data_IF_264845336144
#
_entry.id   IF_264845336144
#
_cell.length_a   1.000
_cell.length_b   1.000
_cell.length_c   1.000
_cell.angle_alpha   90.00
_cell.angle_beta   90.00
_cell.angle_gamma   90.00
#
_symmetry.space_group_name_H-M   'P 1'
#
loop_
_entity.id
_entity.type
_entity.pdbx_description
1 polymer ?
#
# COMPACT_ATOMS: atom_id res chain seq x y z
N UNK A 1 -26.75 34.27 -15.65
CA UNK A 1 -26.27 33.51 -14.03
C UNK A 1 -26.53 31.84 -14.36
N UNK A 2 -25.40 31.31 -13.96
CA UNK A 2 -25.13 29.56 -13.73
C UNK A 2 -26.22 28.89 -13.25
N UNK A 3 -26.81 28.00 -13.44
CA UNK A 3 -28.21 27.33 -12.86
C UNK A 3 -27.34 26.78 -11.46
N UNK A 4 -27.79 26.49 -10.45
CA UNK A 4 -27.80 26.17 -8.97
C UNK A 4 -27.63 25.09 -9.42
N UNK A 5 -26.62 23.90 -9.37
CA UNK A 5 -26.19 22.78 -8.91
C UNK A 5 -26.84 22.15 -7.81
N UNK A 6 -27.47 21.92 -7.71
CA UNK A 6 -28.31 20.64 -6.65
C UNK A 6 -27.46 19.59 -6.31
N UNK A 7 -26.70 19.63 -5.32
CA UNK A 7 -25.76 18.90 -4.22
C UNK A 7 -26.59 17.42 -4.25
N UNK A 8 -26.49 16.10 -4.24
CA UNK A 8 -27.60 15.56 -3.72
C UNK A 8 -26.63 14.41 -2.55
N UNK A 9 -26.64 13.73 -2.12
CA UNK A 9 -26.62 13.08 -0.99
C UNK A 9 -25.12 12.92 -1.38
N UNK A 10 -24.64 12.83 -2.32
CA UNK A 10 -23.52 12.56 -2.55
C UNK A 10 -22.90 13.08 -3.89
N UNK A 11 -21.92 13.71 -3.68
CA UNK A 11 -20.77 15.18 -4.64
C UNK A 11 -20.18 13.94 -6.06
N UNK A 12 -20.91 13.17 -6.39
CA UNK A 12 -20.16 12.60 -7.07
C UNK A 12 -19.14 12.94 -8.14
N UNK A 13 -19.25 14.35 -8.69
CA UNK A 13 -18.39 15.42 -9.66
C UNK A 13 -17.24 15.69 -8.90
N UNK A 14 -17.50 16.39 -7.70
CA UNK A 14 -16.35 16.42 -6.96
C UNK A 14 -15.04 15.35 -5.88
N UNK A 15 -16.06 14.02 -5.98
CA UNK A 15 -15.01 12.83 -5.91
C UNK A 15 -14.00 12.26 -6.83
N UNK A 16 -14.85 12.40 -8.25
CA UNK A 16 -14.68 11.92 -9.70
C UNK A 16 -13.32 13.21 -9.98
N UNK A 17 -13.32 14.49 -9.58
CA UNK A 17 -12.20 15.37 -9.60
C UNK A 17 -11.56 15.09 -8.61
N UNK A 18 -11.49 15.20 -7.47
CA UNK A 18 -10.08 14.25 -6.36
C UNK A 18 -9.83 13.17 -7.02
N UNK A 19 -10.56 12.26 -6.93
CA UNK A 19 -10.04 10.55 -7.58
C UNK A 19 -9.17 11.02 -9.08
N UNK A 20 -9.52 11.65 -9.75
CA UNK A 20 -8.71 11.91 -11.22
C UNK A 20 -7.55 12.62 -11.21
N UNK A 21 -7.80 13.62 -10.49
CA UNK A 21 -6.29 14.51 -9.82
C UNK A 21 -5.37 13.66 -9.05
N UNK A 22 -5.51 12.73 -8.27
CA UNK A 22 -4.59 11.82 -7.53
C UNK A 22 -4.19 11.19 -8.45
N UNK A 23 -5.12 10.42 -9.61
CA UNK A 23 -4.54 9.46 -10.88
C UNK A 23 -3.76 10.10 -11.57
N UNK A 24 -3.86 11.70 -12.16
CA UNK A 24 -3.27 12.40 -12.87
C UNK A 24 -1.68 12.60 -12.17
N UNK A 25 -1.89 13.09 -10.86
CA UNK A 25 -0.79 13.20 -10.60
C UNK A 25 0.69 12.29 -10.54
N UNK A 26 0.22 11.06 -10.46
CA UNK A 26 1.08 10.03 -10.22
C UNK A 26 1.50 9.45 -11.45
N UNK A 27 0.62 9.74 -12.76
CA UNK A 27 0.52 9.34 -13.95
C UNK A 27 1.77 10.40 -14.46
N UNK A 28 1.36 11.41 -14.42
CA UNK A 28 2.26 12.65 -15.19
C UNK A 28 4.07 12.21 -14.97
N UNK A 29 4.59 12.06 -13.48
CA UNK A 29 5.43 11.66 -13.16
C UNK A 29 5.78 9.81 -12.84
N UNK A 30 5.26 9.00 -14.23
CA UNK A 30 5.13 7.93 -14.20
C UNK A 30 6.65 7.50 -13.94
N UNK A 31 7.69 7.44 -14.61
CA UNK A 31 8.92 7.13 -14.30
C UNK A 31 9.18 6.76 -12.85
N UNK A 32 9.11 7.91 -12.37
CA UNK A 32 9.15 8.18 -10.69
C UNK A 32 8.66 6.89 -9.69
N UNK A 33 7.37 6.68 -10.50
CA UNK A 33 5.91 6.18 -9.65
C UNK A 33 6.02 5.01 -9.87
N UNK A 34 6.08 4.37 -11.15
CA UNK A 34 6.04 3.29 -11.46
C UNK A 34 7.56 2.42 -12.25
N UNK A 35 8.56 2.98 -13.12
CA UNK A 35 9.56 2.36 -13.25
C UNK A 35 10.50 2.64 -12.26
N UNK A 36 10.34 3.47 -11.69
CA UNK A 36 12.09 3.50 -10.62
C UNK A 36 11.56 2.19 -9.58
N UNK A 37 10.17 2.01 -8.54
CA UNK A 37 9.81 0.87 -8.09
C UNK A 37 10.05 -0.41 -8.68
N UNK A 38 9.58 -0.80 -10.23
CA UNK A 38 10.02 -1.98 -10.79
C UNK A 38 11.32 -2.06 -10.86
N UNK A 39 11.78 -1.21 -11.05
CA UNK A 39 13.43 -1.47 -11.48
C UNK A 39 14.38 -1.94 -10.32
N UNK A 40 14.00 -1.27 -9.38
CA UNK A 40 14.77 -1.38 -7.45
C UNK A 40 14.15 -3.10 -7.10
N UNK A 41 12.88 -3.40 -7.48
CA UNK A 41 12.46 -4.80 -7.14
C UNK A 41 13.04 -5.62 -7.95
N UNK A 42 13.47 -5.67 -9.10
CA UNK A 42 13.76 -6.72 -10.56
C UNK A 42 15.30 -6.86 -9.79
N UNK A 43 15.74 -5.64 -9.41
CA UNK A 43 17.26 -5.92 -8.48
C UNK A 43 17.39 -6.32 -7.77
N UNK A 44 16.54 -5.92 -6.14
CA UNK A 44 16.56 -6.95 -4.89
C UNK A 44 16.51 -8.82 -5.88
N UNK A 45 15.17 -9.03 -6.38
CA UNK A 45 14.97 -10.17 -7.01
C UNK A 45 16.23 -10.44 -8.26
N UNK A 46 16.71 -10.26 -8.78
CA UNK A 46 18.30 -10.64 -9.46
C UNK A 46 19.23 -10.75 -8.61
N UNK A 47 19.37 -9.76 -7.18
CA UNK A 47 20.33 -10.18 -6.33
C UNK A 47 20.75 -11.32 -5.22
N UNK A 48 19.42 -11.10 -4.50
CA UNK A 48 18.73 -12.85 -3.76
C UNK A 48 19.09 -14.00 -4.54
N UNK A 49 18.28 -13.87 -5.63
CA UNK A 49 18.23 -14.85 -6.78
C UNK A 49 20.16 -15.69 -6.91
N UNK A 50 20.88 -14.55 -7.43
CA UNK A 50 22.04 -14.84 -7.65
C UNK A 50 23.13 -15.41 -6.25
N UNK A 51 22.65 -14.27 -5.14
CA UNK A 51 23.43 -14.66 -4.16
C UNK A 51 22.98 -15.45 -2.89
N UNK A 52 21.77 -15.73 -3.22
CA UNK A 52 21.03 -17.38 -1.85
C UNK A 52 19.93 -18.32 -2.93
N UNK A 53 19.59 -17.69 -3.95
CA UNK A 53 19.02 -19.01 -4.57
C UNK A 53 20.05 -20.00 -5.40
N UNK A 54 21.31 -19.55 -5.17
CA UNK A 54 21.74 -20.92 -5.27
C UNK A 54 22.27 -22.34 -4.24
N UNK A 55 22.12 -21.59 -2.87
CA UNK A 55 22.23 -21.78 -2.00
C UNK A 55 21.29 -22.71 -1.00
N UNK A 56 19.87 -22.15 -1.45
CA UNK A 56 18.78 -22.47 -1.00
C UNK A 56 17.84 -22.37 -2.34
N UNK A 57 17.54 -23.55 -3.23
CA UNK A 57 17.12 -23.44 -4.34
C UNK A 57 15.27 -23.27 -4.20
N UNK A 58 14.89 -23.83 -2.69
CA UNK A 58 13.31 -24.31 -2.84
C UNK A 58 13.27 -23.50 -0.96
N UNK A 59 12.09 -23.07 -0.86
CA UNK A 59 11.39 -22.72 0.33
C UNK A 59 9.68 -22.79 0.26
N UNK A 60 9.27 -23.98 1.14
CA UNK A 60 8.23 -24.60 1.26
C UNK A 60 7.93 -25.14 -0.09
N UNK A 61 8.31 -25.86 -0.70
CA UNK A 61 8.27 -26.72 -1.95
C UNK A 61 7.94 -25.80 -3.04
N UNK A 62 8.44 -24.75 -2.93
CA UNK A 62 8.17 -23.53 -4.08
C UNK A 62 9.56 -23.14 -4.56
N UNK A 63 10.15 -22.47 -5.50
CA UNK A 63 11.47 -22.35 -5.85
C UNK A 63 11.41 -21.18 -5.09
N UNK A 64 13.01 -20.81 -4.63
CA UNK A 64 13.55 -19.52 -4.14
C UNK A 64 12.82 -18.23 -4.92
N UNK A 65 12.62 -17.75 -6.03
CA UNK A 65 12.03 -16.84 -7.10
C UNK A 65 10.78 -16.61 -6.62
N UNK A 66 9.88 -17.95 -6.72
CA UNK A 66 8.48 -17.96 -7.34
C UNK A 66 8.14 -17.84 -4.95
N UNK A 67 8.82 -18.00 -4.27
CA UNK A 67 8.50 -17.56 -2.96
C UNK A 67 8.76 -15.67 -2.94
N UNK A 68 9.75 -15.44 -3.48
CA UNK A 68 10.00 -13.95 -2.93
C UNK A 68 9.61 -13.02 -3.74
N UNK A 69 9.24 -13.52 -4.92
CA UNK A 69 8.08 -12.48 -6.16
C UNK A 69 6.98 -12.14 -5.68
N UNK A 70 6.40 -12.43 -4.82
CA UNK A 70 5.00 -12.04 -4.36
C UNK A 70 5.29 -10.98 -2.84
N UNK A 71 5.82 -11.65 -2.27
CA UNK A 71 6.80 -10.63 -1.34
C UNK A 71 7.43 -8.96 -2.02
N UNK A 72 8.03 -9.16 -2.95
CA UNK A 72 7.98 -7.82 -3.44
C UNK A 72 6.98 -7.02 -4.00
N UNK A 73 6.08 -8.00 -4.44
CA UNK A 73 5.01 -6.99 -5.44
C UNK A 73 4.73 -6.27 -4.27
N UNK A 74 4.04 -7.25 -3.23
CA UNK A 74 3.35 -6.46 -2.12
C UNK A 74 3.89 -5.09 -1.68
N UNK A 75 5.44 -5.19 -0.96
CA UNK A 75 5.73 -4.51 -0.67
C UNK A 75 6.16 -3.14 -1.38
N UNK A 76 6.53 -3.01 -2.43
CA UNK A 76 6.42 -2.24 -3.56
C UNK A 76 5.13 -1.76 -3.71
N UNK A 77 3.48 -2.29 -4.11
CA UNK A 77 2.35 -1.92 -3.65
C UNK A 77 2.08 -1.25 -2.66
N UNK A 78 2.69 -1.44 -1.09
CA UNK A 78 2.32 -1.10 0.29
C UNK A 78 2.96 0.50 -0.08
N UNK A 79 4.63 0.35 -0.02
CA UNK A 79 5.16 1.78 -0.08
C UNK A 79 4.76 2.45 -1.04
N UNK A 80 4.09 2.18 -2.26
CA UNK A 80 3.40 3.31 -3.58
C UNK A 80 2.27 3.69 -3.02
N UNK A 81 0.99 2.86 -2.29
CA UNK A 81 0.27 3.59 -2.13
C UNK A 81 -0.04 4.48 -0.77
N UNK A 82 1.29 4.34 -0.07
CA UNK A 82 1.36 4.82 1.10
C UNK A 82 1.95 6.58 0.78
N UNK A 83 3.14 6.62 -0.19
CA UNK A 83 3.82 7.38 -0.73
C UNK A 83 2.30 8.49 -1.62
N UNK A 84 1.84 7.79 -2.08
CA UNK A 84 0.42 8.66 -2.85
C UNK A 84 -0.19 10.06 -1.48
N UNK A 85 -0.81 9.03 -1.11
CA UNK A 85 -1.60 10.00 -0.09
C UNK A 85 -0.75 10.69 0.64
N UNK A 86 0.25 10.20 1.31
CA UNK A 86 1.30 11.09 2.09
C UNK A 86 1.85 12.12 1.32
N UNK A 87 2.13 11.98 0.24
CA UNK A 87 2.91 13.35 -0.42
C UNK A 87 2.10 14.08 -1.02
N UNK A 88 0.64 14.02 -1.11
CA UNK A 88 -0.32 14.52 -2.07
C UNK A 88 -0.85 15.56 -1.02
N UNK A 89 -1.26 14.83 0.05
CA UNK A 89 -1.99 16.05 1.49
C UNK A 89 -0.78 16.40 1.78
N UNK A 90 0.54 16.08 1.82
CA UNK A 90 1.99 16.83 2.93
C UNK A 90 2.71 18.33 1.57
N UNK A 91 2.28 17.89 0.26
CA UNK A 91 2.33 18.83 -0.65
C UNK A 91 1.52 19.99 -0.78
N UNK A 92 0.16 19.65 -0.23
CA UNK A 92 -1.20 20.87 0.11
C UNK A 92 -0.46 21.40 1.15
N UNK A 93 0.02 21.29 1.88
CA UNK A 93 0.23 22.08 3.50
C UNK A 93 1.51 22.37 3.34
N UNK A 94 2.50 22.25 2.62
CA UNK A 94 3.51 23.05 2.84
C UNK A 94 3.40 24.34 1.20
N UNK A 95 2.87 23.86 0.58
CA UNK A 95 2.21 25.08 -0.50
C UNK A 95 1.43 26.03 0.00
N UNK A 96 0.90 25.57 1.69
CA UNK A 96 -0.47 26.82 1.65
C UNK A 96 -1.81 26.38 1.12
N UNK A 97 -1.85 25.51 -0.04
CA UNK A 97 -2.84 25.28 -0.69
C UNK A 97 -3.74 23.77 0.21
N UNK A 98 -3.65 23.52 1.12
CA UNK A 98 -4.53 22.85 2.11
C UNK A 98 -6.10 23.26 1.78
N UNK A 99 -6.04 24.42 1.38
CA UNK A 99 -7.50 24.93 1.99
C UNK A 99 -8.59 24.80 0.31
N UNK A 100 -7.67 24.87 -0.74
CA UNK A 100 -8.26 24.60 -1.84
C UNK A 100 -8.83 23.06 -2.33
N UNK A 101 -8.12 22.30 -1.03
CA UNK A 101 -8.52 20.90 -1.37
C UNK A 101 -10.02 21.25 -0.33
N UNK A 102 -10.19 21.75 0.58
CA UNK A 102 -11.23 21.58 1.73
C UNK A 102 -12.20 22.12 1.43
N UNK A 103 -11.98 23.25 0.40
CA UNK A 103 -13.02 24.29 0.17
C UNK A 103 -14.12 23.43 -0.58
N UNK A 104 -13.78 22.57 -1.41
CA UNK A 104 -14.79 22.38 -2.33
C UNK A 104 -16.18 21.52 -1.18
N UNK A 105 -17.05 21.59 -1.66
CA UNK A 105 -18.51 20.81 -0.89
C UNK A 105 -18.39 19.53 -1.22
N UNK A 106 -17.35 18.96 -0.35
CA UNK A 106 -16.92 17.18 -0.11
C UNK A 106 -16.96 17.05 1.54
N UNK A 107 -18.51 16.26 1.27
CA UNK A 107 -17.98 15.31 2.90
C UNK A 107 -16.79 15.04 3.61
N UNK A 108 -16.14 14.67 4.60
CA UNK A 108 -15.09 14.10 5.37
C UNK A 108 -15.52 12.79 4.73
N UNK A 109 -15.75 11.56 4.63
CA UNK A 109 -16.05 10.46 4.18
C UNK A 109 -15.63 10.63 2.68
N UNK A 110 -16.11 11.85 1.72
CA UNK A 110 -15.85 11.77 0.08
C UNK A 110 -14.38 12.19 0.09
N UNK A 111 -14.02 13.37 0.86
CA UNK A 111 -12.49 13.39 1.00
C UNK A 111 -11.71 12.16 1.19
N UNK A 112 -12.01 11.58 2.39
CA UNK A 112 -11.57 10.36 2.82
C UNK A 112 -11.30 9.11 1.49
N UNK A 113 -12.82 8.79 0.58
CA UNK A 113 -12.54 8.34 -0.35
C UNK A 113 -11.66 8.21 -1.23
N UNK A 114 -12.01 9.80 -1.95
CA UNK A 114 -11.20 10.02 -3.01
C UNK A 114 -9.20 10.19 -3.09
N UNK A 115 -9.01 9.93 -1.81
CA UNK A 115 -7.66 10.15 -1.22
C UNK A 115 -7.17 8.28 -1.02
N UNK A 116 -7.65 7.86 -0.38
CA UNK A 116 -7.85 6.38 -0.40
C UNK A 116 -7.69 5.92 -1.81
N UNK A 117 -8.77 6.08 -2.59
CA UNK A 117 -8.71 5.34 -4.07
C UNK A 117 -8.00 6.10 -4.65
N UNK A 118 -7.03 7.36 -5.08
CA UNK A 118 -5.84 7.44 -5.34
C UNK A 118 -4.59 7.15 -4.94
N UNK A 119 -4.37 7.18 -3.42
CA UNK A 119 -3.37 5.80 -3.38
C UNK A 119 -2.97 4.25 -3.59
N UNK A 120 -4.76 3.63 -3.08
CA UNK A 120 -4.88 2.48 -3.55
C UNK A 120 -4.90 2.35 -5.19
N UNK A 121 -5.29 2.81 -6.32
CA UNK A 121 -4.78 2.92 -7.60
C UNK A 121 -3.46 2.64 -8.04
N UNK A 122 -2.62 3.61 -7.38
CA UNK A 122 -1.08 3.46 -7.53
C UNK A 122 -0.29 2.42 -7.35
N UNK A 123 -0.58 1.75 -6.07
CA UNK A 123 -0.46 0.86 -5.52
C UNK A 123 -0.54 -0.36 -6.54
N UNK A 124 -1.99 -0.41 -7.04
CA UNK A 124 -2.34 -1.63 -7.82
C UNK A 124 -1.68 -1.67 -8.69
N UNK A 125 -1.31 -0.28 -9.49
CA UNK A 125 -0.76 -0.03 -11.10
C UNK A 125 0.66 -0.69 -11.18
N UNK A 126 1.32 -0.20 -9.48
CA UNK A 126 2.63 -0.58 -9.56
C UNK A 126 2.53 -2.14 -9.49
N UNK A 127 1.85 -2.88 -8.52
CA UNK A 127 1.71 -4.43 -8.37
C UNK A 127 1.56 -4.85 -9.59
N UNK A 128 0.72 -4.65 -10.54
CA UNK A 128 0.15 -4.69 -11.70
C UNK A 128 1.28 -4.80 -12.57
N UNK A 129 2.06 -3.46 -13.07
CA UNK A 129 3.35 -3.31 -13.75
C UNK A 129 4.48 -4.45 -13.56
N UNK A 130 4.90 -4.35 -12.09
CA UNK A 130 5.96 -5.41 -11.46
C UNK A 130 5.73 -6.61 -11.89
N UNK A 131 4.32 -7.19 -11.85
CA UNK A 131 3.74 -8.96 -12.44
C UNK A 131 4.00 -9.27 -13.30
N UNK A 132 3.56 -8.34 -13.88
CA UNK A 132 3.70 -8.40 -15.81
C UNK A 132 5.71 -8.25 -15.78
N UNK A 133 6.65 -7.22 -14.97
CA UNK A 133 7.53 -7.37 -15.63
C UNK A 133 8.37 -9.00 -15.05
N UNK A 134 7.68 -9.03 -14.05
CA UNK A 134 8.12 -10.65 -13.36
C UNK A 134 8.64 -12.13 -14.26
N UNK A 135 6.67 -12.04 -15.07
CA UNK A 135 6.66 -12.76 -15.74
C UNK A 135 7.60 -13.53 -16.75
N UNK A 136 8.46 -12.96 -17.45
CA UNK A 136 9.54 -13.58 -17.73
C UNK A 136 10.43 -14.27 -17.15
N UNK A 137 10.78 -14.09 -15.53
CA UNK A 137 11.99 -14.66 -14.90
C UNK A 137 11.09 -15.03 -14.04
N UNK A 138 10.01 -15.61 -13.42
CA UNK A 138 9.35 -16.05 -12.37
C UNK A 138 8.37 -16.98 -12.90
N UNK A 139 8.08 -17.88 -12.89
CA UNK A 139 6.78 -18.75 -13.10
C UNK A 139 5.61 -18.44 -11.82
N UNK A 140 4.62 -17.43 -12.22
CA UNK A 140 3.77 -16.79 -11.63
C UNK A 140 2.40 -17.56 -11.83
N UNK A 141 1.97 -17.89 -10.75
CA UNK A 141 0.74 -18.72 -11.25
C UNK A 141 -0.58 -17.97 -10.00
N UNK A 142 -1.71 -17.93 -10.43
CA UNK A 142 -3.14 -17.11 -9.47
C UNK A 142 -3.52 -18.42 -9.19
N UNK A 143 -2.91 -18.64 -8.06
CA UNK A 143 -3.75 -19.75 -7.34
C UNK A 143 -5.26 -19.69 -6.50
N UNK A 144 -5.37 -18.91 -5.84
CA UNK A 144 -6.57 -18.58 -5.47
C UNK A 144 -6.74 -16.96 -5.17
N UNK A 145 -7.58 -16.68 -6.59
CA UNK A 145 -8.07 -15.28 -6.95
C UNK A 145 -8.51 -14.51 -5.82
N UNK A 146 -9.39 -14.81 -5.01
CA UNK A 146 -10.21 -14.10 -4.23
C UNK A 146 -9.05 -13.87 -3.21
N UNK A 147 -8.21 -14.57 -2.43
CA UNK A 147 -7.23 -14.13 -1.76
C UNK A 147 -6.13 -13.19 -1.81
N UNK A 148 -5.90 -13.24 -3.50
CA UNK A 148 -5.01 -12.28 -4.38
C UNK A 148 -5.60 -10.62 -4.00
N UNK A 149 -7.13 -10.50 -4.42
CA UNK A 149 -7.63 -9.59 -4.41
C UNK A 149 -8.06 -9.09 -3.23
N UNK A 150 -8.75 -9.79 -1.87
CA UNK A 150 -8.34 -9.06 -0.74
C UNK A 150 -7.58 -8.46 -0.18
N UNK A 151 -6.25 -8.98 -0.42
CA UNK A 151 -5.29 -8.94 0.28
C UNK A 151 -4.35 -8.03 -0.44
N UNK A 152 -4.71 -7.39 -1.96
CA UNK A 152 -4.23 -6.55 -2.89
C UNK A 152 -4.60 -5.27 -2.30
N UNK A 153 -6.11 -5.45 -2.17
CA UNK A 153 -6.62 -4.39 -2.24
C UNK A 153 -6.94 -3.82 -0.68
N UNK A 154 -7.03 -4.80 0.52
CA UNK A 154 -6.26 -4.61 2.15
C UNK A 154 -5.14 -3.95 2.14
N UNK A 155 -4.10 -4.76 1.58
CA UNK A 155 -2.76 -3.63 1.72
C UNK A 155 -2.42 -2.62 1.18
N UNK A 156 -3.13 -1.86 -0.31
CA UNK A 156 -3.32 -0.92 -0.95
C UNK A 156 -4.24 -0.20 -0.32
N UNK A 157 -5.24 -0.19 0.54
CA UNK A 157 -6.04 0.09 1.12
C UNK A 157 -6.06 1.21 2.62
N UNK A 158 -4.65 0.03 3.53
CA UNK A 158 -4.48 0.26 4.98
C UNK A 158 -3.42 0.72 4.69
N UNK A 159 -2.26 0.92 3.56
CA UNK A 159 -1.33 2.06 3.47
C UNK A 159 -1.57 3.11 2.92
N UNK A 160 -2.91 3.17 1.45
CA UNK A 160 -2.87 4.43 1.37
C UNK A 160 -4.00 5.56 3.00
N UNK A 161 -4.47 4.56 3.73
CA UNK A 161 -4.90 5.49 4.88
C UNK A 161 -3.67 5.95 5.88
N UNK A 162 -2.61 4.99 6.42
CA UNK A 162 -2.25 5.44 7.19
C UNK A 162 -0.90 6.60 6.41
N UNK A 163 -0.87 6.38 4.98
CA UNK A 163 -0.09 7.94 4.10
C UNK A 163 -1.25 9.08 4.80
N UNK A 164 -2.32 9.08 4.52
CA UNK A 164 -3.18 10.25 5.08
C UNK A 164 -2.87 10.52 6.95
N UNK A 165 -2.89 9.62 7.30
CA UNK A 165 -2.89 9.93 8.88
C UNK A 165 -1.42 10.20 9.14
N UNK A 166 -0.19 9.87 8.73
CA UNK A 166 0.91 10.48 8.44
C UNK A 166 1.11 11.80 8.32
N UNK A 167 0.17 12.02 6.76
CA UNK A 167 0.58 13.53 5.85
C UNK A 167 -0.55 14.60 7.25
N UNK A 168 -1.52 14.07 7.78
CA UNK A 168 -2.43 14.73 8.36
C UNK A 168 -1.29 15.25 9.99
N UNK A 169 -0.19 14.43 10.07
CA UNK A 169 0.06 14.50 11.40
C UNK A 169 1.46 15.18 10.97
N UNK A 170 2.42 14.65 10.32
CA UNK A 170 3.45 15.51 9.70
C UNK A 170 3.60 17.11 9.61
N UNK A 171 4.56 17.78 9.62
CA UNK A 171 4.64 19.47 9.64
C UNK A 171 5.79 19.44 8.01
N UNK A 172 6.91 18.50 8.45
CA UNK A 172 7.70 18.16 7.24
C UNK A 172 7.64 17.12 6.33
N UNK A 173 8.57 17.07 5.32
CA UNK A 173 8.61 15.54 4.37
C UNK A 173 9.72 15.08 5.12
N UNK A 174 10.57 15.61 5.76
CA UNK A 174 11.45 14.50 6.79
C UNK A 174 10.73 13.46 7.48
N UNK A 175 9.79 14.02 8.20
CA UNK A 175 8.82 13.22 8.99
C UNK A 175 7.98 11.94 7.94
N UNK A 176 7.40 12.51 6.79
CA UNK A 176 7.44 11.46 6.05
C UNK A 176 8.56 10.37 6.01
N UNK A 177 9.40 10.64 5.46
CA UNK A 177 10.33 9.64 4.90
C UNK A 177 11.07 9.33 6.38
N UNK A 178 10.82 9.60 7.66
CA UNK A 178 11.53 8.62 8.87
C UNK A 178 9.74 8.04 8.84
N UNK A 179 9.03 7.93 8.55
CA UNK A 179 8.12 6.99 9.12
C UNK A 179 8.02 5.43 7.77
N UNK A 180 8.55 6.34 6.89
CA UNK A 180 8.60 5.14 5.40
C UNK A 180 9.38 4.50 5.85
N UNK A 181 11.22 4.70 6.46
CA UNK A 181 11.69 4.48 6.37
C UNK A 181 12.23 3.74 7.97
N UNK A 182 11.68 3.94 9.31
CA UNK A 182 11.96 3.12 10.27
C UNK A 182 10.22 2.29 10.46
N UNK A 183 9.42 2.54 9.88
CA UNK A 183 8.23 1.73 10.22
C UNK A 183 7.76 1.05 9.32
N UNK A 184 7.85 1.26 7.65
CA UNK A 184 6.72 0.64 6.81
C UNK A 184 7.85 -0.20 6.27
N UNK A 185 9.04 0.38 6.22
CA UNK A 185 10.28 -0.56 5.29
C UNK A 185 10.42 -1.90 6.39
N UNK A 186 10.95 -1.27 7.67
CA UNK A 186 11.32 -2.07 8.58
C UNK A 186 9.95 -3.51 8.95
N UNK A 187 8.90 -2.51 8.99
CA UNK A 187 7.51 -3.95 9.50
C UNK A 187 7.63 -4.74 7.96
N UNK A 188 7.71 -3.88 6.75
CA UNK A 188 7.81 -4.95 5.85
C UNK A 188 8.64 -6.16 5.20
N UNK A 189 10.23 -5.78 5.87
CA UNK A 189 10.86 -6.50 5.89
C UNK A 189 10.96 -7.59 7.53
N UNK A 190 10.59 -7.47 8.19
CA UNK A 190 10.61 -8.30 9.57
C UNK A 190 8.86 -9.19 9.18
N UNK A 191 7.95 -8.93 8.01
CA UNK A 191 6.94 -9.69 7.57
C UNK A 191 7.48 -10.66 6.73
N UNK A 192 8.87 -11.29 6.48
CA UNK A 192 8.73 -11.90 5.71
C UNK A 192 8.84 -12.21 3.93
N UNK A 193 8.97 -10.75 3.85
CA UNK A 193 8.86 -10.44 2.17
C UNK A 193 9.94 -11.41 1.71
N UNK A 194 11.31 -11.55 2.07
CA UNK A 194 12.56 -12.24 1.63
C UNK A 194 12.92 -13.42 1.92
N UNK A 195 12.33 -14.14 3.36
CA UNK A 195 12.40 -15.59 3.53
C UNK A 195 11.16 -15.73 4.58
N UNK A 196 11.08 -17.27 4.83
CA UNK A 196 9.69 -17.43 5.54
C UNK A 196 9.56 -17.59 6.95
N UNK A 197 9.10 -17.02 7.55
CA UNK A 197 9.19 -16.53 9.06
C UNK A 197 9.19 -17.29 9.86
N UNK A 198 9.12 -19.02 9.25
CA UNK A 198 9.41 -20.01 10.15
C UNK A 198 10.68 -20.36 10.40
N UNK A 199 11.74 -19.59 9.70
CA UNK A 199 13.16 -19.82 9.90
C UNK A 199 13.83 -18.94 11.12
N UNK A 200 12.93 -17.95 11.70
CA UNK A 200 13.05 -16.97 12.66
C UNK A 200 13.53 -17.60 14.04
N UNK A 201 13.90 -17.38 14.81
CA UNK A 201 13.99 -17.18 16.08
C UNK A 201 13.25 -17.05 16.81
N UNK A 202 12.39 -17.65 18.21
CA UNK A 202 10.97 -17.35 18.71
C UNK A 202 10.64 -15.91 19.03
N UNK A 203 11.69 -14.73 19.76
CA UNK A 203 11.15 -13.75 20.07
C UNK A 203 11.10 -12.93 18.51
N UNK A 204 11.52 -13.17 17.35
CA UNK A 204 11.38 -12.31 16.22
C UNK A 204 9.95 -13.02 15.64
N UNK A 205 9.83 -14.46 15.70
CA UNK A 205 8.63 -15.28 14.98
C UNK A 205 7.23 -14.58 15.51
N UNK A 206 7.27 -14.53 17.19
CA UNK A 206 6.29 -13.61 17.99
C UNK A 206 6.08 -12.14 17.21
N UNK A 207 7.03 -11.64 17.55
CA UNK A 207 7.02 -10.35 17.03
C UNK A 207 6.02 -10.31 15.17
N UNK A 208 6.78 -11.18 14.36
CA UNK A 208 5.71 -11.05 13.11
C UNK A 208 4.70 -11.06 13.11
N UNK A 209 4.02 -12.25 13.73
CA UNK A 209 2.84 -12.54 13.84
C UNK A 209 1.74 -11.42 14.69
N UNK A 210 2.71 -10.33 15.38
CA UNK A 210 1.71 -9.27 15.80
C UNK A 210 1.67 -8.31 14.53
N UNK A 211 2.63 -8.14 13.65
CA UNK A 211 2.76 -7.35 12.61
C UNK A 211 1.81 -7.65 11.47
N UNK A 212 1.30 -6.74 11.45
CA UNK A 212 -0.32 -6.83 10.39
C UNK A 212 0.33 -6.96 8.91
N UNK A 213 1.86 -6.51 8.64
CA UNK A 213 2.29 -5.81 7.43
C UNK A 213 2.28 -8.41 7.02
N UNK A 214 2.99 -8.78 7.56
CA UNK A 214 3.09 -10.45 7.89
C UNK A 214 1.86 -10.33 7.18
N UNK A 215 0.51 -10.36 7.42
CA UNK A 215 -0.54 -11.34 6.77
C UNK A 215 -0.77 -10.76 5.67
N UNK A 216 -0.85 -9.28 5.87
CA UNK A 216 -0.88 -8.96 4.20
C UNK A 216 0.28 -9.18 3.13
N UNK A 217 1.40 -9.72 3.67
CA UNK A 217 2.51 -10.54 1.89
C UNK A 217 1.90 -12.01 2.17
N UNK A 218 1.41 -12.75 3.63
CA UNK A 218 1.19 -14.19 3.21
C UNK A 218 0.27 -14.28 2.63
N UNK A 219 -0.65 -13.41 3.34
CA UNK A 219 -2.19 -13.77 2.63
C UNK A 219 -2.28 -13.81 0.47
N UNK A 220 -1.57 -12.65 0.59
CA UNK A 220 -1.41 -12.46 -1.33
C UNK A 220 -0.50 -13.78 -1.79
N UNK A 221 0.46 -13.95 -0.80
CA UNK A 221 1.45 -14.80 -1.26
C UNK A 221 0.34 -16.18 -1.45
N UNK A 222 -0.20 -16.41 -0.89
CA UNK A 222 -1.12 -17.80 -0.75
C UNK A 222 -1.70 -17.69 -1.92
N UNK A 223 -2.33 -16.15 -2.13
CA UNK A 223 -3.27 -15.93 -3.79
C UNK A 223 -2.81 -16.35 -4.94
N UNK A 224 -1.35 -16.27 -4.68
CA UNK A 224 -0.54 -15.98 -6.16
C UNK A 224 0.36 -17.83 -6.12
N UNK A 225 0.67 -18.37 -5.07
CA UNK A 225 1.43 -19.23 -5.47
C UNK A 225 1.17 -20.50 -4.27
N UNK A 226 -0.15 -20.44 -3.79
CA UNK A 226 -0.76 -21.60 -2.50
C UNK A 226 0.38 -21.90 -1.53
N UNK A 227 1.42 -20.96 -1.40
CA UNK A 227 2.43 -21.15 0.50
C UNK A 227 1.62 -19.75 1.06
N UNK A 228 1.56 -20.33 2.54
CA UNK A 228 1.37 -19.41 3.62
C UNK A 228 2.21 -20.04 4.73
N UNK A 229 2.12 -18.61 5.38
CA UNK A 229 3.63 -19.16 6.53
C UNK A 229 2.19 -19.14 7.60
N UNK A 230 1.34 -18.78 7.73
CA UNK A 230 0.15 -18.16 8.56
C UNK A 230 -1.02 -18.50 8.31
N UNK A 231 -1.79 -18.60 9.52
CA UNK A 231 -3.20 -18.94 9.05
C UNK A 231 -4.43 -17.65 8.65
N UNK A 232 -4.59 -18.48 7.10
CA UNK A 232 -5.37 -17.24 6.45
C UNK A 232 -6.46 -16.64 7.00
N UNK A 233 -7.31 -17.48 7.56
CA UNK A 233 -8.28 -16.75 8.28
C UNK A 233 -8.17 -15.88 9.44
N UNK A 234 -6.81 -15.70 9.76
CA UNK A 234 -6.65 -15.48 11.30
C UNK A 234 -6.21 -13.87 10.24
N UNK A 235 -4.91 -13.57 9.34
CA UNK A 235 -4.95 -13.27 8.52
C UNK A 235 -5.83 -12.16 7.57
N UNK A 236 -6.95 -12.71 7.32
CA UNK A 236 -8.25 -12.13 6.74
C UNK A 236 -8.74 -11.20 7.40
N UNK A 237 -9.33 -11.60 8.73
CA UNK A 237 -9.82 -11.04 10.12
C UNK A 237 -8.60 -10.12 10.35
N UNK A 238 -7.65 -9.75 10.30
CA UNK A 238 -6.37 -8.81 10.69
C UNK A 238 -6.36 -7.99 10.09
N UNK A 239 -6.78 -8.22 8.91
CA UNK A 239 -6.17 -7.25 7.29
C UNK A 239 -7.71 -6.28 7.38
N UNK A 240 -9.02 -6.87 7.27
CA UNK A 240 -10.45 -6.23 7.43
C UNK A 240 -10.49 -5.38 8.56
N UNK A 241 -9.90 -6.20 9.46
CA UNK A 241 -9.83 -5.60 11.32
C UNK A 241 -8.91 -3.69 11.01
N UNK A 242 -7.82 -3.80 10.46
CA UNK A 242 -6.77 -3.17 10.55
C UNK A 242 -7.25 -2.06 9.78
N UNK A 243 -8.05 -2.49 8.60
CA UNK A 243 -8.47 -1.47 7.38
C UNK A 243 -9.36 -0.73 8.13
N UNK A 244 -10.77 -1.36 8.45
CA UNK A 244 -11.43 -0.56 9.57
C UNK A 244 -11.22 -0.20 10.35
N UNK A 245 -10.71 -0.15 11.30
CA UNK A 245 -10.18 0.91 12.52
C UNK A 245 -9.60 1.64 12.03
N UNK A 246 -8.25 1.92 10.92
CA UNK A 246 -7.90 2.64 10.19
C UNK A 246 -8.52 3.66 9.16
N UNK A 247 -9.34 3.02 8.71
CA UNK A 247 -10.70 4.05 8.37
C UNK A 247 -11.64 5.52 9.29
N UNK A 248 -11.90 4.42 10.09
CA UNK A 248 -12.73 5.11 11.27
C UNK A 248 -12.00 5.76 12.21
N UNK A 249 -10.65 5.93 12.40
CA UNK A 249 -9.44 7.03 12.51
C UNK A 249 -9.52 8.17 11.27
N UNK A 250 -9.26 8.16 10.75
CA UNK A 250 -9.33 8.40 9.02
C UNK A 250 -10.49 9.76 9.31
N UNK A 251 -11.80 9.31 9.30
CA UNK A 251 -12.88 9.56 8.47
C UNK A 251 -13.02 10.96 10.46
N UNK A 252 -12.90 10.09 11.65
CA UNK A 252 -13.25 11.19 12.92
C UNK A 252 -12.01 12.33 12.86
N UNK A 253 -10.46 12.14 12.52
CA UNK A 253 -9.77 13.07 12.13
C UNK A 253 -10.20 14.21 11.49
N UNK A 254 -10.71 13.79 10.55
CA UNK A 254 -11.15 14.28 9.11
C UNK A 254 -12.95 15.22 9.23
N UNK A 255 -13.49 14.88 9.98
CA UNK A 255 -14.81 15.19 10.90
C UNK A 255 -14.21 16.43 11.46
N UNK A 256 -13.33 16.56 12.81
CA UNK A 256 -12.87 17.36 13.56
C UNK A 256 -11.99 18.02 12.99
N UNK A 257 -11.30 18.01 11.88
CA UNK A 257 -10.27 19.00 11.14
C UNK A 257 -9.50 19.52 11.89
N UNK A 258 -8.48 17.95 12.54
CA UNK A 258 -7.28 18.12 13.45
C UNK A 258 -6.28 18.55 12.19
N UNK A 259 -5.58 19.48 12.74
CA UNK A 259 -4.34 19.81 12.14
C UNK A 259 -4.71 19.91 10.34
N UNK A 260 -5.50 20.03 9.97
CA UNK A 260 -6.04 20.59 8.62
C UNK A 260 -6.26 21.97 8.73
N UNK A 261 -6.28 22.66 9.67
CA UNK A 261 -6.24 24.26 9.19
C UNK A 261 -4.44 24.69 9.90
N UNK A 262 -4.03 25.49 8.81
CA UNK A 262 -2.87 25.93 9.25
C UNK A 262 -3.23 27.11 9.87
#
# INVERSE_FOLDING_TARGET
MLPERHIGAVNWVGLGTLYGKECRRFFKVWLQTIVAPTITSMLFLAVFALAIGRVMPEIGGVSFLQFMAPGLIVMAMMQNSFANTSSSLMISKVQGNVVDVLMPPLSPGELLIGFAMGGMSRGLVVALVLSLVMLPFVHLEVHHFGFLLVHALGASLMLSLMGLLTAIWAEKFDQLAAVTNFIITTLAFLSGTFYSIERLPEPLLTASQFNPFFYLIDGFRYGMIGHADGSLAVGAAVVVGCVVVMWLICLKILIKGYRLKA
#
